data_IF_050648735628
#
_entry.id   IF_050648735628
#
_cell.length_a   1.000
_cell.length_b   1.000
_cell.length_c   1.000
_cell.angle_alpha   90.00
_cell.angle_beta   90.00
_cell.angle_gamma   90.00
#
_symmetry.space_group_name_H-M   'P 1'
#
loop_
_entity.id
_entity.type
_entity.pdbx_description
1 polymer ?
#
# COMPACT_ATOMS: atom_id res chain seq x y z
N UNK A 1 19.53 -29.96 -24.85
CA UNK A 1 18.25 -29.38 -25.52
C UNK A 1 17.65 -28.24 -24.50
N UNK A 2 17.83 -27.09 -24.60
CA UNK A 2 17.32 -26.45 -23.95
C UNK A 2 15.85 -25.93 -23.85
N UNK A 3 15.10 -25.58 -23.56
CA UNK A 3 13.57 -24.41 -23.14
C UNK A 3 12.39 -25.62 -23.00
N UNK A 4 11.24 -25.39 -22.27
CA UNK A 4 11.26 -23.95 -21.77
C UNK A 4 9.83 -24.21 -20.24
N UNK A 5 9.84 -23.14 -19.49
CA UNK A 5 9.36 -21.86 -19.04
C UNK A 5 9.30 -21.67 -17.65
N UNK A 6 10.14 -20.85 -17.60
CA UNK A 6 9.62 -19.86 -16.14
C UNK A 6 8.66 -19.39 -16.44
N UNK A 7 7.44 -19.08 -15.84
CA UNK A 7 6.18 -18.76 -15.42
C UNK A 7 6.67 -17.34 -15.17
N UNK A 8 7.63 -16.86 -15.70
CA UNK A 8 7.84 -15.37 -15.36
C UNK A 8 6.41 -14.61 -15.36
N UNK A 9 5.38 -14.35 -13.90
CA UNK A 9 4.37 -13.06 -14.18
C UNK A 9 5.07 -11.64 -14.35
N UNK A 10 4.16 -11.62 -15.53
CA UNK A 10 4.89 -10.31 -16.24
C UNK A 10 4.31 -9.52 -15.35
N UNK A 11 5.37 -8.20 -15.35
CA UNK A 11 4.90 -6.64 -14.44
C UNK A 11 3.93 -6.56 -15.03
N UNK A 12 2.80 -5.86 -13.98
CA UNK A 12 1.97 -5.38 -14.31
C UNK A 12 2.03 -3.65 -14.38
N UNK A 13 1.57 -2.83 -15.45
CA UNK A 13 2.23 -1.31 -15.03
C UNK A 13 1.53 -1.05 -13.94
N UNK A 14 1.63 0.27 -13.25
CA UNK A 14 0.84 0.92 -12.48
C UNK A 14 -0.20 1.31 -12.62
N UNK A 15 -0.44 1.76 -14.11
CA UNK A 15 -1.16 2.44 -14.91
C UNK A 15 -2.66 1.46 -15.06
N UNK A 16 -2.45 -0.24 -14.98
CA UNK A 16 -2.94 -0.78 -15.57
C UNK A 16 -3.67 -1.00 -13.85
N UNK A 17 -3.59 -1.14 -13.00
CA UNK A 17 -3.52 -1.13 -11.86
C UNK A 17 -3.95 -0.01 -11.10
N UNK A 18 -4.09 1.25 -11.78
CA UNK A 18 -4.79 2.83 -10.91
C UNK A 18 -5.85 2.62 -10.12
N UNK A 19 -7.06 1.66 -11.21
CA UNK A 19 -8.45 1.76 -10.39
C UNK A 19 -7.30 1.15 -8.89
N UNK A 20 -7.11 0.04 -9.06
CA UNK A 20 -7.20 -0.37 -7.79
C UNK A 20 -6.49 0.12 -6.52
N UNK A 21 -5.57 0.72 -6.94
CA UNK A 21 -4.80 1.35 -6.34
C UNK A 21 -5.41 2.30 -5.60
N UNK A 22 -6.23 3.56 -6.69
CA UNK A 22 -6.87 4.66 -5.93
C UNK A 22 -7.74 4.38 -5.13
N UNK A 23 -8.69 2.99 -5.09
CA UNK A 23 -9.72 1.99 -4.61
C UNK A 23 -9.01 2.09 -2.62
N UNK A 24 -7.95 1.53 -2.84
CA UNK A 24 -7.15 0.71 -1.71
C UNK A 24 -6.60 1.52 -0.85
N UNK A 25 -6.26 2.67 -1.60
CA UNK A 25 -5.28 4.03 -0.77
C UNK A 25 -6.47 4.80 -0.75
N UNK A 26 -7.86 5.40 -0.84
CA UNK A 26 -9.15 6.16 -0.62
C UNK A 26 -9.51 5.18 0.60
N UNK A 27 -9.64 3.49 0.72
CA UNK A 27 -10.09 2.87 1.80
C UNK A 27 -8.82 3.48 3.14
N UNK A 28 -7.46 2.94 2.70
CA UNK A 28 -6.76 3.65 3.66
C UNK A 28 -6.78 4.77 4.32
N UNK A 29 -7.05 5.77 3.40
CA UNK A 29 -7.43 7.46 4.02
C UNK A 29 -8.88 7.30 4.40
N UNK A 30 -9.50 7.20 3.94
CA UNK A 30 -10.85 7.35 5.16
C UNK A 30 -10.68 6.30 6.53
N UNK A 31 -10.10 5.55 6.56
CA UNK A 31 -10.28 4.71 7.49
C UNK A 31 -9.53 5.50 8.60
N UNK A 32 -8.05 6.20 7.95
CA UNK A 32 -7.12 7.11 8.91
C UNK A 32 -8.51 8.20 9.72
N UNK A 33 -8.91 9.05 8.17
CA UNK A 33 -9.85 9.85 9.53
C UNK A 33 -10.73 9.62 10.14
N UNK A 34 -11.14 8.34 9.89
CA UNK A 34 -12.52 7.78 11.05
C UNK A 34 -11.75 7.41 12.28
N UNK A 35 -10.64 7.29 12.43
CA UNK A 35 -9.78 7.56 13.54
C UNK A 35 -8.74 8.44 13.63
N UNK A 36 -9.42 9.39 12.98
CA UNK A 36 -8.66 11.10 13.66
C UNK A 36 -7.31 11.02 13.88
N UNK A 37 -6.87 10.20 12.27
CA UNK A 37 -5.10 9.98 12.28
C UNK A 37 -4.66 10.75 11.51
N UNK A 38 -4.91 12.08 11.37
CA UNK A 38 -5.11 13.07 10.02
C UNK A 38 -3.17 13.07 9.52
N UNK A 39 -1.95 12.80 10.51
CA UNK A 39 -0.84 13.49 9.50
C UNK A 39 -0.70 11.70 8.55
N UNK A 40 -0.68 10.91 9.10
CA UNK A 40 -1.20 9.54 8.00
C UNK A 40 -1.62 9.43 6.77
N UNK A 41 -3.52 9.89 7.02
CA UNK A 41 -4.08 10.18 6.05
C UNK A 41 -3.46 11.42 5.08
N UNK A 42 -2.97 12.60 5.54
CA UNK A 42 -2.44 13.42 4.10
C UNK A 42 -1.22 12.82 3.80
N UNK A 43 -0.77 11.77 3.69
CA UNK A 43 0.49 11.13 3.22
C UNK A 43 -0.01 10.35 2.21
N UNK A 44 -1.41 9.85 2.51
CA UNK A 44 -1.79 8.65 1.61
C UNK A 44 -2.72 9.83 1.13
N UNK A 45 -3.39 10.47 0.91
CA UNK A 45 -3.88 11.31 0.28
C UNK A 45 -3.04 12.29 -0.94
N UNK A 46 -1.66 13.01 -0.60
CA UNK A 46 -0.63 13.18 -1.43
C UNK A 46 -0.18 11.95 -2.46
N UNK A 47 -0.15 10.77 -2.27
CA UNK A 47 -0.04 9.37 -2.87
C UNK A 47 -1.02 9.71 -4.10
N UNK A 48 -2.07 9.08 -3.19
CA UNK A 48 -3.49 9.16 -4.44
C UNK A 48 -3.48 10.52 -5.00
N UNK A 49 -2.98 12.02 -4.84
CA UNK A 49 -2.73 12.89 -5.75
C UNK A 49 -1.80 12.96 -7.08
N UNK A 50 -0.67 11.74 -6.73
CA UNK A 50 0.32 11.90 -8.09
C UNK A 50 -0.11 10.76 -8.72
N UNK A 51 -1.00 9.63 -8.26
CA UNK A 51 -1.53 8.72 -9.07
C UNK A 51 -2.92 9.51 -10.20
N UNK A 52 -3.57 10.02 -9.64
CA UNK A 52 -4.63 10.71 -10.44
C UNK A 52 -4.23 11.93 -11.32
N UNK A 53 -2.43 11.81 -10.80
CA UNK A 53 -2.20 13.26 -11.89
C UNK A 53 -1.25 12.72 -12.80
N UNK A 54 -1.07 11.07 -12.90
CA UNK A 54 -0.56 10.28 -14.04
C UNK A 54 1.18 10.59 -13.41
N UNK A 55 1.34 11.14 -12.36
CA UNK A 55 2.85 11.13 -12.32
C UNK A 55 3.24 9.70 -11.63
N UNK A 56 3.46 9.04 -12.04
CA UNK A 56 3.92 7.24 -11.45
C UNK A 56 5.38 7.47 -10.84
N UNK A 57 5.88 8.13 -11.22
CA UNK A 57 7.33 8.31 -10.56
C UNK A 57 7.42 8.87 -9.44
N UNK A 58 6.38 9.94 -9.34
CA UNK A 58 6.22 10.52 -8.16
C UNK A 58 5.54 9.49 -7.21
N UNK A 59 4.62 9.20 -7.92
CA UNK A 59 3.39 8.14 -7.02
C UNK A 59 4.27 7.04 -6.45
N UNK A 60 5.41 6.15 -7.25
CA UNK A 60 5.90 5.09 -6.92
C UNK A 60 7.42 5.79 -5.57
N UNK A 61 7.64 6.55 -6.11
CA UNK A 61 8.37 7.04 -4.91
C UNK A 61 7.97 7.55 -3.56
N UNK A 62 6.62 8.11 -3.53
CA UNK A 62 5.53 8.64 -1.92
C UNK A 62 5.46 7.01 -1.66
N UNK A 63 5.20 6.09 -2.35
CA UNK A 63 4.22 5.05 -2.17
C UNK A 63 5.64 4.29 -1.34
N UNK A 64 6.77 4.09 -1.95
CA UNK A 64 8.24 3.28 -0.99
C UNK A 64 8.93 3.83 -0.09
N UNK A 65 8.25 5.27 0.33
CA UNK A 65 8.59 6.43 1.39
C UNK A 65 8.96 5.86 2.75
N UNK A 66 9.43 6.40 3.86
CA UNK A 66 9.59 6.15 5.03
C UNK A 66 8.21 6.56 5.60
N UNK A 67 7.29 7.70 5.01
CA UNK A 67 5.88 7.73 5.40
C UNK A 67 5.49 6.71 5.38
N UNK A 68 5.46 5.51 4.07
CA UNK A 68 4.62 4.38 4.81
C UNK A 68 5.09 3.44 5.38
N UNK A 69 6.36 3.24 5.27
CA UNK A 69 7.28 1.94 5.56
C UNK A 69 8.17 2.18 6.53
N UNK A 70 8.71 3.45 7.11
CA UNK A 70 10.34 3.56 7.86
C UNK A 70 9.73 4.66 8.84
N UNK A 71 10.04 3.63 9.69
CA UNK A 71 10.39 5.09 11.32
C UNK A 71 9.33 5.15 12.01
N UNK A 72 9.32 5.50 13.33
CA UNK A 72 8.50 5.98 14.02
C UNK A 72 7.07 6.83 13.16
N UNK A 73 5.56 6.75 13.53
CA UNK A 73 4.81 7.37 12.83
C UNK A 73 4.71 7.32 11.37
N UNK A 74 5.36 6.16 11.11
CA UNK A 74 5.05 5.72 9.37
C UNK A 74 3.29 4.78 9.51
N UNK A 75 2.83 5.24 8.31
CA UNK A 75 1.20 4.56 7.78
C UNK A 75 0.97 3.19 8.56
N UNK A 76 2.00 2.68 8.37
CA UNK A 76 2.18 0.80 8.31
C UNK A 76 1.76 0.99 10.44
N UNK A 77 2.35 1.78 11.10
CA UNK A 77 2.37 1.49 12.66
C UNK A 77 1.46 1.74 12.71
N UNK A 78 0.08 2.49 12.37
CA UNK A 78 -0.87 2.98 13.06
C UNK A 78 -1.73 1.88 13.78
N UNK A 79 -2.39 2.03 14.89
CA UNK A 79 -2.91 1.15 16.01
C UNK A 79 -4.44 2.22 16.32
N UNK A 80 -5.19 1.51 16.05
CA UNK A 80 -6.93 2.30 16.79
C UNK A 80 -7.25 1.25 17.63
N UNK A 81 -7.68 1.28 18.54
CA UNK A 81 -8.37 0.75 19.55
C UNK A 81 -9.79 -0.14 19.48
N UNK A 82 -10.06 0.80 18.22
CA UNK A 82 -11.38 -0.10 17.73
C UNK A 82 -11.51 -1.42 16.74
N UNK A 83 -11.18 -2.26 17.43
CA UNK A 83 -11.00 -3.77 16.59
C UNK A 83 -11.30 -4.04 15.33
N UNK A 84 -12.63 -3.08 15.17
CA UNK A 84 -13.07 -3.40 13.55
C UNK A 84 -12.35 -2.45 12.66
N UNK A 85 -12.05 -1.26 13.24
CA UNK A 85 -11.64 -0.42 12.52
C UNK A 85 -9.97 -0.82 12.25
N UNK A 86 -9.33 -1.08 13.22
CA UNK A 86 -8.23 -2.17 13.16
C UNK A 86 -8.25 -3.25 12.10
N UNK A 87 -8.87 -3.99 11.88
CA UNK A 87 -9.31 -4.96 10.83
C UNK A 87 -9.30 -4.34 9.87
N UNK A 88 -10.12 -3.41 9.43
CA UNK A 88 -10.37 -2.33 8.13
C UNK A 88 -9.10 -2.19 7.39
N UNK A 89 -8.27 -1.34 8.52
CA UNK A 89 -6.88 -0.56 8.00
C UNK A 89 -5.88 -1.96 7.59
N UNK A 90 -6.16 -2.95 8.82
CA UNK A 90 -5.16 -4.14 8.56
C UNK A 90 -4.81 -4.81 6.70
N UNK A 91 -6.67 -4.98 6.73
CA UNK A 91 -7.48 -5.43 5.40
C UNK A 91 -6.87 -4.60 3.74
N UNK A 92 -6.95 -3.66 4.27
CA UNK A 92 -6.62 -2.49 2.64
C UNK A 92 -4.96 -2.52 2.61
N UNK A 93 -4.35 -2.21 3.88
CA UNK A 93 -2.93 -2.36 4.07
C UNK A 93 -2.72 -3.89 3.29
N UNK A 94 -3.16 -4.93 3.29
CA UNK A 94 -2.55 -6.51 2.90
C UNK A 94 -2.80 -5.81 1.42
N UNK A 95 -4.11 -5.22 1.03
CA UNK A 95 -4.28 -5.36 -0.53
C UNK A 95 -3.29 -4.50 -1.07
N UNK A 96 -2.91 -3.22 -0.67
CA UNK A 96 -2.13 -2.52 -1.21
C UNK A 96 -0.57 -2.94 -1.35
N UNK A 97 -0.21 -4.22 -0.69
CA UNK A 97 0.84 -4.76 -0.24
C UNK A 97 1.06 -5.40 -1.83
N UNK A 98 -0.27 -6.53 -1.56
CA UNK A 98 -0.64 -7.62 -2.87
C UNK A 98 -0.75 -6.08 -4.38
N UNK A 99 -0.97 -5.37 -4.32
CA UNK A 99 -0.63 -4.80 -5.80
C UNK A 99 0.86 -4.07 -5.80
N UNK A 100 1.15 -3.52 -4.96
CA UNK A 100 2.96 -3.40 -5.23
C UNK A 100 3.39 -4.76 -5.36
N UNK A 101 3.27 -5.81 -5.42
CA UNK A 101 3.78 -7.40 -5.41
C UNK A 101 3.62 -7.69 -7.01
N UNK A 102 2.51 -6.85 -7.36
CA UNK A 102 1.79 -7.26 -8.66
C UNK A 102 2.82 -6.31 -9.93
N UNK A 103 2.49 -4.73 -8.98
CA UNK A 103 3.71 -4.14 -9.86
C UNK A 103 5.00 -4.10 -9.88
N UNK A 104 5.59 -4.96 -8.85
CA UNK A 104 7.22 -4.98 -8.69
C UNK A 104 7.59 -4.27 -8.06
N UNK A 105 7.07 -3.35 -7.06
CA UNK A 105 7.32 -2.22 -6.67
C UNK A 105 7.63 -2.40 -5.25
N UNK A 106 7.57 -3.35 -4.66
CA UNK A 106 7.68 -4.09 -3.13
C UNK A 106 9.02 -3.79 -2.90
N UNK A 107 9.28 -3.23 -1.84
CA UNK A 107 11.12 -3.67 -1.02
C UNK A 107 11.25 -5.18 -0.13
N UNK A 108 11.99 -5.23 0.54
CA UNK A 108 12.49 -6.67 1.18
C UNK A 108 11.59 -6.04 2.59
N UNK A 109 11.36 -4.62 2.72
CA UNK A 109 11.04 -4.31 4.27
C UNK A 109 9.52 -4.52 4.23
N UNK A 110 8.73 -4.77 3.36
CA UNK A 110 7.21 -4.81 3.00
C UNK A 110 6.57 -5.87 3.29
N UNK A 111 7.35 -7.26 3.07
CA UNK A 111 6.80 -8.60 2.98
C UNK A 111 6.98 -9.09 4.33
N UNK A 112 7.43 -8.86 5.55
CA UNK A 112 7.25 -8.91 6.79
C UNK A 112 6.06 -8.33 7.45
N UNK A 113 5.86 -7.08 6.98
CA UNK A 113 4.50 -6.39 7.17
C UNK A 113 3.50 -7.13 6.94
N UNK A 114 3.03 -7.50 5.60
CA UNK A 114 2.27 -8.34 5.33
C UNK A 114 1.74 -9.72 5.95
N UNK A 115 2.81 -10.21 6.88
CA UNK A 115 2.56 -11.16 7.85
C UNK A 115 2.12 -10.78 8.63
N UNK A 116 2.40 -9.90 9.60
CA UNK A 116 2.39 -9.13 10.22
C UNK A 116 0.51 -8.78 10.35
N UNK A 117 0.21 -8.36 9.48
CA UNK A 117 -1.00 -7.94 8.93
C UNK A 117 -2.29 -9.08 8.99
N UNK A 118 -1.60 -9.84 8.42
CA UNK A 118 -2.39 -11.52 7.52
C UNK A 118 -2.45 -12.07 9.29
N UNK A 119 -1.92 -12.13 10.42
CA UNK A 119 -1.96 -12.46 11.48
C UNK A 119 -3.47 -11.83 12.65
N UNK A 120 -3.37 -10.62 12.70
CA UNK A 120 -4.58 -9.61 13.08
C UNK A 120 -5.68 -9.58 12.23
N UNK A 121 -5.61 -9.91 11.57
CA UNK A 121 -7.13 -10.07 10.48
C UNK A 121 -8.03 -11.54 10.45
#
# INVERSE_FOLDING_TARGET
MFFSKDKSESKVSIEDLKPNYIETLNNIENVLREGKIYPQANYVEKTIGSLKSEDYEVFEKELKSVNFWGGSGAVWEVYFEDKKLQKKFYSEMIKLIILMEKAKISNSSIRPLKKLFEKET
#
